data_IF_056328852613
#
_entry.id   IF_056328852613
#
_cell.length_a   1.000
_cell.length_b   1.000
_cell.length_c   1.000
_cell.angle_alpha   90.00
_cell.angle_beta   90.00
_cell.angle_gamma   90.00
#
_symmetry.space_group_name_H-M   'P 1'
#
loop_
_entity.id
_entity.type
_entity.pdbx_description
1 polymer ?
#
# COMPACT_ATOMS: atom_id res chain seq x y z
N UNK A 1 -0.37 26.61 13.70
CA UNK A 1 -1.97 27.42 12.61
C UNK A 1 -2.89 27.20 14.03
N UNK A 2 -3.55 28.28 14.17
CA UNK A 2 -4.92 27.99 15.15
C UNK A 2 -6.13 28.48 13.98
N UNK A 3 -7.18 27.27 14.35
CA UNK A 3 -8.47 27.54 13.58
C UNK A 3 -9.56 27.86 14.82
N UNK A 4 -10.11 28.73 14.50
CA UNK A 4 -11.02 29.26 15.28
C UNK A 4 -12.47 28.93 14.74
N UNK A 5 -13.20 28.23 15.30
CA UNK A 5 -14.73 28.32 14.63
C UNK A 5 -15.73 28.83 15.32
N UNK A 6 -16.44 29.65 14.81
CA UNK A 6 -17.84 30.41 15.39
C UNK A 6 -18.84 30.00 15.24
N UNK A 7 -19.77 29.61 16.16
CA UNK A 7 -21.12 29.57 15.67
C UNK A 7 -21.69 30.18 14.28
N UNK A 8 -22.27 29.65 13.74
CA UNK A 8 -22.70 30.50 12.06
C UNK A 8 -24.22 29.84 11.71
N UNK A 9 -24.87 30.42 11.12
CA UNK A 9 -26.25 29.51 10.41
C UNK A 9 -25.28 28.95 9.52
N UNK A 10 -25.77 27.38 8.74
CA UNK A 10 -25.93 26.41 7.89
C UNK A 10 -26.37 27.29 6.41
N UNK A 11 -25.35 27.39 5.81
CA UNK A 11 -25.64 28.04 4.59
C UNK A 11 -25.85 26.64 3.47
N UNK A 12 -26.79 26.37 2.55
CA UNK A 12 -26.73 25.64 1.97
C UNK A 12 -25.47 25.53 0.64
N UNK A 13 -24.45 24.54 0.45
CA UNK A 13 -23.64 24.93 -0.61
C UNK A 13 -23.05 23.46 -0.93
N UNK A 14 -22.30 22.81 -2.17
CA UNK A 14 -21.83 21.96 -2.22
C UNK A 14 -20.36 22.42 -2.17
N UNK A 15 -19.62 21.14 -1.69
CA UNK A 15 -17.99 21.61 -1.43
C UNK A 15 -17.89 19.77 -1.77
N UNK A 16 -16.50 20.47 -2.52
CA UNK A 16 -15.50 18.97 -3.22
C UNK A 16 -14.67 18.95 -1.94
N UNK A 17 -14.04 17.57 -1.87
CA UNK A 17 -13.48 17.57 -0.86
C UNK A 17 -12.36 16.56 -1.81
N UNK A 18 -10.78 16.53 -1.02
CA UNK A 18 -9.92 15.61 -1.63
C UNK A 18 -10.34 14.51 -1.47
N UNK A 19 -9.58 13.49 -1.94
CA UNK A 19 -9.63 11.88 -2.71
C UNK A 19 -9.23 11.32 -0.87
N UNK A 20 -10.18 10.26 -0.65
CA UNK A 20 -9.26 9.43 0.55
C UNK A 20 -7.96 8.82 0.13
N UNK A 21 -7.49 8.93 1.17
CA UNK A 21 -5.87 8.17 1.30
C UNK A 21 -5.78 6.72 1.01
N UNK A 22 -6.96 6.11 1.62
CA UNK A 22 -6.70 4.66 1.84
C UNK A 22 -7.30 4.05 0.77
N UNK A 23 -7.88 4.82 -0.16
CA UNK A 23 -8.98 4.34 -1.27
C UNK A 23 -7.79 4.41 -2.48
N UNK A 24 -7.02 5.71 -2.58
CA UNK A 24 -6.21 6.04 -3.36
C UNK A 24 -4.62 4.79 -3.34
N UNK A 25 -4.63 4.44 -1.62
CA UNK A 25 -3.32 3.33 -2.03
C UNK A 25 -3.65 2.44 -2.63
N UNK A 26 -5.41 1.60 -2.32
CA UNK A 26 -5.98 0.57 -2.71
C UNK A 26 -5.83 0.64 -4.10
N UNK A 27 -6.36 1.46 -4.67
CA UNK A 27 -6.71 1.71 -6.22
C UNK A 27 -5.15 1.26 -6.86
N UNK A 28 -4.21 2.07 -6.39
CA UNK A 28 -2.71 1.92 -7.02
C UNK A 28 -2.23 0.13 -7.18
N UNK A 29 -2.76 -0.12 -5.88
CA UNK A 29 -2.05 -1.54 -5.87
C UNK A 29 -3.36 -2.61 -6.82
N UNK A 30 -3.85 -2.56 -6.87
CA UNK A 30 -5.47 -3.12 -7.32
C UNK A 30 -5.26 -3.14 -8.67
N UNK A 31 -4.97 -1.84 -9.33
CA UNK A 31 -4.74 -1.43 -10.67
C UNK A 31 -3.55 -2.13 -11.53
N UNK A 32 -2.64 -1.82 -10.53
CA UNK A 32 -1.32 -2.66 -10.59
C UNK A 32 -1.04 -3.87 -10.72
N UNK A 33 -1.86 -4.71 -10.24
CA UNK A 33 -1.73 -6.27 -10.20
C UNK A 33 -3.08 -6.41 -10.70
N UNK A 34 -4.17 -5.58 -11.60
CA UNK A 34 -5.02 -5.97 -12.47
C UNK A 34 -4.58 -5.88 -14.06
N UNK A 35 -5.43 -6.75 -15.05
CA UNK A 35 -5.07 -7.13 -16.27
C UNK A 35 -5.90 -5.34 -17.06
N UNK A 36 -4.95 -4.88 -17.83
CA UNK A 36 -5.91 -4.06 -18.71
C UNK A 36 -5.39 -2.88 -17.54
N UNK A 37 -6.62 -1.11 -18.18
CA UNK A 37 -5.98 -0.30 -17.71
C UNK A 37 -6.77 0.15 -16.37
N UNK A 38 -6.62 0.44 -15.73
CA UNK A 38 -7.52 1.27 -14.63
C UNK A 38 -7.26 2.80 -14.13
N UNK A 39 -8.39 3.34 -14.37
CA UNK A 39 -8.63 5.15 -14.23
C UNK A 39 -9.08 5.40 -12.76
N UNK A 40 -8.31 5.90 -12.33
CA UNK A 40 -8.52 6.43 -11.30
C UNK A 40 -8.61 7.69 -10.61
N UNK A 41 -10.33 8.08 -10.97
CA UNK A 41 -10.87 9.71 -10.75
C UNK A 41 -10.45 10.08 -8.80
N UNK A 42 -9.99 11.15 -8.66
CA UNK A 42 -9.92 11.75 -7.31
C UNK A 42 -9.19 11.37 -6.98
N UNK A 43 -7.99 11.19 -7.08
CA UNK A 43 -6.67 10.47 -6.54
C UNK A 43 -6.14 11.48 -5.57
N UNK A 44 -5.50 10.78 -4.35
CA UNK A 44 -5.07 11.84 -3.49
C UNK A 44 -3.75 11.81 -3.89
N UNK A 45 -3.32 13.74 -3.96
CA UNK A 45 -2.27 13.82 -4.39
C UNK A 45 -1.08 14.14 -3.18
N UNK A 46 -1.41 13.20 -2.39
CA UNK A 46 0.04 13.47 -0.78
C UNK A 46 0.62 12.62 -0.96
N UNK A 47 1.68 12.81 -0.40
CA UNK A 47 3.32 12.29 -0.10
C UNK A 47 3.42 10.72 -0.05
N UNK A 48 1.83 10.73 1.05
CA UNK A 48 1.86 8.55 1.10
C UNK A 48 1.84 8.25 0.24
N UNK A 49 0.45 8.75 -0.70
CA UNK A 49 -0.08 8.24 -2.36
C UNK A 49 0.78 7.88 -3.02
N UNK A 50 1.50 9.25 -3.25
CA UNK A 50 3.10 9.70 -4.03
C UNK A 50 4.17 8.21 -3.71
N UNK A 51 4.27 8.20 -2.46
CA UNK A 51 5.17 7.16 -2.25
C UNK A 51 5.00 5.62 -3.13
N UNK A 52 3.27 5.31 -2.46
CA UNK A 52 3.17 4.48 -3.19
C UNK A 52 3.20 3.97 -4.47
N UNK A 53 2.45 5.44 -5.12
CA UNK A 53 2.80 5.30 -6.86
C UNK A 53 4.21 5.20 -7.39
N UNK A 54 5.25 5.70 -6.86
CA UNK A 54 6.31 6.00 -7.04
C UNK A 54 6.89 4.12 -6.95
N UNK A 55 6.95 3.71 -5.66
CA UNK A 55 7.12 2.32 -5.43
C UNK A 55 6.61 0.91 -6.83
N UNK A 56 4.82 1.62 -7.03
CA UNK A 56 5.07 0.44 -8.40
C UNK A 56 5.35 1.15 -10.06
N UNK A 57 5.71 2.02 -9.59
CA UNK A 57 7.20 2.52 -10.97
C UNK A 57 8.04 1.41 -10.92
N UNK A 58 8.65 1.62 -9.86
CA UNK A 58 10.16 0.33 -9.63
C UNK A 58 9.91 -0.27 -9.49
N UNK A 59 8.74 -1.24 -9.54
CA UNK A 59 8.17 -2.62 -9.67
C UNK A 59 7.85 -2.50 -11.12
N UNK A 60 8.08 -1.79 -11.64
CA UNK A 60 7.33 -1.52 -13.64
C UNK A 60 6.28 -1.26 -13.94
N UNK A 61 5.66 -1.09 -13.55
CA UNK A 61 3.84 -0.54 -13.49
C UNK A 61 4.31 0.66 -14.08
N UNK A 62 3.73 0.81 -15.32
CA UNK A 62 3.23 2.19 -16.19
C UNK A 62 2.18 3.22 -15.20
N UNK A 63 2.50 4.03 -15.23
CA UNK A 63 1.26 5.20 -14.10
C UNK A 63 1.49 6.39 -15.17
N UNK A 64 0.74 6.54 -15.43
CA UNK A 64 0.58 8.01 -15.89
C UNK A 64 -0.58 9.10 -15.33
N UNK A 65 0.06 9.71 -14.32
CA UNK A 65 -0.44 10.78 -13.30
C UNK A 65 -0.24 12.60 -13.95
N UNK A 66 -0.29 12.31 -15.34
CA UNK A 66 -0.17 14.40 -16.26
C UNK A 66 -1.55 14.72 -15.93
N UNK A 67 -2.45 14.08 -15.67
CA UNK A 67 -3.75 15.04 -15.72
C UNK A 67 -4.26 15.03 -14.26
N UNK A 68 -4.72 16.49 -13.92
CA UNK A 68 -4.96 16.64 -12.55
C UNK A 68 -6.16 15.89 -11.78
N UNK A 69 -7.27 15.32 -13.03
CA UNK A 69 -8.06 14.83 -11.96
C UNK A 69 -7.99 13.09 -12.22
N UNK A 70 -6.88 12.42 -12.70
CA UNK A 70 -7.22 11.25 -13.26
C UNK A 70 -6.07 10.66 -12.75
N UNK A 71 -5.29 9.95 -12.31
CA UNK A 71 -4.35 8.66 -12.33
C UNK A 71 -4.68 7.15 -13.25
N UNK A 72 -3.86 7.07 -14.08
CA UNK A 72 -3.83 5.56 -15.66
C UNK A 72 -2.89 4.65 -14.76
N UNK A 73 -3.50 3.40 -14.77
CA UNK A 73 -2.78 2.43 -14.06
C UNK A 73 -2.22 1.82 -15.30
N UNK A 74 -2.00 1.64 -15.93
CA UNK A 74 -1.80 -0.17 -16.87
C UNK A 74 -1.26 -1.13 -16.19
N UNK A 75 -1.86 -1.87 -15.52
CA UNK A 75 -2.11 -3.11 -15.16
C UNK A 75 -0.79 -4.51 -15.49
N UNK A 76 -0.06 -5.08 -14.60
CA UNK A 76 0.68 -6.06 -15.11
C UNK A 76 0.35 -7.27 -15.02
N UNK A 77 -0.83 -7.67 -14.35
CA UNK A 77 -1.10 -8.76 -13.72
C UNK A 77 -0.51 -9.18 -12.41
N UNK A 78 -1.17 -10.17 -11.77
CA UNK A 78 -0.60 -10.96 -10.60
C UNK A 78 0.97 -11.12 -10.69
N UNK A 79 1.41 -11.64 -11.40
CA UNK A 79 2.62 -12.02 -11.62
C UNK A 79 3.51 -11.08 -12.64
N UNK A 80 3.00 -9.71 -12.79
CA UNK A 80 3.63 -9.09 -13.90
C UNK A 80 4.83 -7.67 -12.90
N UNK A 81 4.84 -7.98 -11.69
CA UNK A 81 5.41 -7.01 -11.56
C UNK A 81 7.36 -7.19 -11.57
N UNK A 82 8.23 -6.47 -11.50
CA UNK A 82 9.67 -7.13 -12.04
C UNK A 82 10.49 -6.40 -10.07
N UNK A 83 11.08 -7.40 -10.08
CA UNK A 83 12.31 -7.40 -9.15
C UNK A 83 13.04 -5.92 -9.21
N UNK A 84 13.40 -5.20 -8.35
CA UNK A 84 13.85 -3.83 -7.77
C UNK A 84 15.32 -4.21 -7.44
N UNK A 85 16.50 -3.06 -8.12
CA UNK A 85 17.53 -3.64 -7.74
C UNK A 85 17.75 -2.50 -6.12
N UNK A 86 17.22 -1.46 -6.21
CA UNK A 86 17.44 -1.06 -4.78
C UNK A 86 15.95 -1.18 -3.95
N UNK A 87 15.81 -1.16 -2.91
CA UNK A 87 14.72 -1.17 -1.78
C UNK A 87 13.77 0.22 -1.97
N UNK A 88 12.57 -0.11 -1.60
CA UNK A 88 11.49 0.23 -1.71
C UNK A 88 11.24 1.46 -0.50
N UNK A 89 11.44 2.45 -1.21
CA UNK A 89 11.31 3.93 -0.02
C UNK A 89 9.35 4.44 -0.27
N UNK A 90 8.84 4.59 1.26
CA UNK A 90 7.92 4.54 1.09
C UNK A 90 7.60 5.68 1.81
N UNK A 91 8.71 6.49 2.59
CA UNK A 91 8.31 7.62 3.42
C UNK A 91 7.89 7.54 4.42
N UNK A 92 6.99 8.27 4.93
CA UNK A 92 6.08 7.81 6.42
C UNK A 92 5.16 7.19 6.46
N UNK A 93 4.81 6.59 5.45
CA UNK A 93 3.34 5.76 5.18
C UNK A 93 3.29 4.17 5.41
N UNK A 94 2.43 4.16 6.71
CA UNK A 94 2.49 3.14 7.37
C UNK A 94 1.89 2.19 6.75
N UNK A 95 0.28 2.93 6.13
CA UNK A 95 0.13 2.10 4.95
C UNK A 95 0.32 1.47 3.87
N UNK A 96 1.47 2.24 3.24
CA UNK A 96 2.05 1.84 2.03
C UNK A 96 2.60 0.36 2.58
N UNK A 97 3.47 0.25 3.81
CA UNK A 97 3.93 -0.45 3.78
C UNK A 97 4.11 -2.10 4.63
N UNK A 98 2.61 -1.64 5.10
CA UNK A 98 1.93 -2.59 5.04
C UNK A 98 0.82 -3.61 4.41
N UNK A 99 0.65 -2.43 3.54
CA UNK A 99 0.13 -3.27 2.15
C UNK A 99 0.53 -3.64 1.24
N UNK A 100 1.75 -3.22 0.99
CA UNK A 100 3.31 -3.81 0.37
C UNK A 100 3.62 -5.11 0.65
N UNK A 101 3.97 -5.41 2.27
CA UNK A 101 3.83 -6.57 2.82
C UNK A 101 2.80 -7.52 2.20
N UNK A 102 1.37 -7.56 1.84
CA UNK A 102 0.67 -8.40 1.69
C UNK A 102 1.08 -8.52 -0.04
N UNK A 103 0.97 -7.58 -0.69
CA UNK A 103 0.80 -7.75 -2.23
C UNK A 103 2.38 -8.25 -2.59
N UNK A 104 3.69 -8.54 -1.87
CA UNK A 104 4.87 -8.28 -2.35
C UNK A 104 4.98 -9.65 -1.49
N UNK A 105 4.34 -10.28 -1.05
CA UNK A 105 4.33 -11.71 -0.28
C UNK A 105 4.21 -12.74 -1.41
N UNK A 106 3.36 -12.92 -2.36
CA UNK A 106 2.88 -14.03 -3.29
C UNK A 106 3.76 -13.65 -4.38
N UNK A 107 4.70 -12.80 -4.40
CA UNK A 107 6.16 -12.58 -5.84
C UNK A 107 7.08 -13.81 -5.69
N UNK A 108 7.90 -13.83 -6.75
CA UNK A 108 9.15 -14.80 -6.99
C UNK A 108 10.52 -13.81 -6.38
N UNK A 109 10.62 -12.80 -6.32
CA UNK A 109 11.33 -12.37 -6.00
C UNK A 109 11.26 -11.62 -5.01
N UNK A 110 12.68 -11.41 -4.10
CA UNK A 110 12.98 -10.50 -3.02
C UNK A 110 12.83 -9.36 -2.61
N UNK A 111 12.50 -8.43 -1.84
CA UNK A 111 11.77 -6.93 -2.08
C UNK A 111 12.43 -6.23 -0.48
N UNK A 112 12.86 -5.31 -0.40
CA UNK A 112 13.35 -4.49 0.55
C UNK A 112 12.60 -3.37 0.55
N UNK A 113 11.50 -3.49 2.05
CA UNK A 113 10.55 -1.86 2.04
C UNK A 113 11.56 -1.34 3.36
N UNK A 114 11.78 -0.01 2.78
CA UNK A 114 12.43 1.35 3.60
C UNK A 114 10.97 2.30 3.89
N UNK A 115 11.38 2.96 4.92
CA UNK A 115 10.96 4.31 5.35
C UNK A 115 11.66 5.17 6.46
N UNK A 116 10.84 6.35 6.23
CA UNK A 116 11.74 7.52 7.19
C UNK A 116 12.18 7.11 8.84
N UNK A 117 12.69 8.14 9.66
CA UNK A 117 12.93 7.71 10.53
C UNK A 117 11.46 7.31 11.49
N UNK A 118 10.66 8.10 11.33
CA UNK A 118 9.22 7.82 11.79
C UNK A 118 8.34 6.41 11.58
N UNK A 119 8.60 5.97 10.14
CA UNK A 119 8.09 5.20 9.53
C UNK A 119 9.06 3.95 10.67
N UNK A 120 10.53 4.20 10.63
CA UNK A 120 11.05 2.94 11.03
C UNK A 120 10.91 2.83 12.50
N UNK A 121 10.68 3.22 13.74
CA UNK A 121 9.93 3.60 14.11
C UNK A 121 8.82 2.38 14.71
N UNK A 122 7.89 2.06 13.84
CA UNK A 122 6.62 1.71 14.10
C UNK A 122 6.56 0.06 13.90
N UNK A 123 5.82 -0.38 14.74
CA UNK A 123 5.46 -2.00 14.94
C UNK A 123 4.91 -2.34 13.64
N UNK A 124 5.40 -3.31 13.04
CA UNK A 124 4.69 -4.07 11.95
C UNK A 124 4.60 -5.60 12.21
N UNK A 125 4.68 -5.97 13.48
CA UNK A 125 4.44 -7.64 14.15
C UNK A 125 2.79 -7.79 13.53
N UNK A 126 1.56 -6.60 13.59
CA UNK A 126 0.52 -7.35 13.35
C UNK A 126 0.05 -7.84 11.43
N UNK A 127 1.03 -7.17 10.78
CA UNK A 127 1.22 -7.85 10.12
C UNK A 127 1.64 -9.18 9.24
N UNK A 128 3.14 -8.93 9.65
CA UNK A 128 4.25 -9.91 9.82
C UNK A 128 3.83 -11.24 10.16
N UNK A 129 2.89 -11.16 11.76
CA UNK A 129 2.01 -12.77 11.77
C UNK A 129 1.33 -13.11 11.18
N UNK A 130 0.08 -12.70 10.75
CA UNK A 130 -0.71 -13.19 9.96
C UNK A 130 -0.36 -13.93 8.11
N UNK A 131 0.83 -12.86 8.05
CA UNK A 131 1.07 -13.23 6.46
C UNK A 131 2.40 -14.38 6.92
N UNK A 132 3.10 -14.62 7.90
CA UNK A 132 3.48 -15.99 8.42
C UNK A 132 3.04 -16.87 8.39
N UNK A 133 2.01 -17.18 8.89
CA UNK A 133 0.94 -18.01 9.10
C UNK A 133 0.09 -17.99 7.75
N UNK A 134 0.15 -17.26 6.58
CA UNK A 134 -0.04 -17.75 5.27
C UNK A 134 1.04 -18.12 4.39
N UNK A 135 2.24 -18.57 4.96
CA UNK A 135 3.54 -18.90 4.24
C UNK A 135 4.92 -17.66 4.20
N UNK A 136 4.49 -16.53 4.23
CA UNK A 136 5.02 -15.62 3.75
C UNK A 136 6.67 -15.31 4.62
N UNK A 137 7.32 -15.09 3.86
CA UNK A 137 8.56 -15.05 4.97
C UNK A 137 8.91 -13.57 4.91
N UNK A 138 9.79 -13.15 6.03
CA UNK A 138 9.46 -11.80 6.20
C UNK A 138 10.71 -11.30 7.68
N UNK A 139 11.78 -10.45 6.97
CA UNK A 139 12.71 -10.58 8.06
C UNK A 139 12.06 -8.95 8.20
N UNK A 140 12.55 -8.75 9.66
CA UNK A 140 12.43 -7.06 10.05
C UNK A 140 13.51 -7.05 11.59
N UNK A 141 13.61 -5.74 11.89
CA UNK A 141 14.73 -5.19 12.81
C UNK A 141 13.33 -5.16 13.94
N UNK A 142 13.41 -6.17 14.92
CA UNK A 142 12.72 -6.48 16.25
C UNK A 142 10.97 -6.21 16.04
N UNK A 143 10.36 -6.61 14.32
CA UNK A 143 9.25 -6.27 14.60
C UNK A 143 9.05 -4.98 13.49
N UNK A 144 10.45 -4.51 13.07
CA UNK A 144 10.20 -2.75 12.89
C UNK A 144 11.01 -2.99 11.24
N UNK A 145 10.48 -2.04 10.42
CA UNK A 145 11.23 -1.60 9.21
C UNK A 145 12.74 -1.89 9.44
N UNK A 146 13.26 -2.32 8.69
CA UNK A 146 13.32 -2.52 7.15
C UNK A 146 12.22 -3.56 7.12
N UNK A 147 11.65 -4.23 6.09
CA UNK A 147 10.83 -5.08 5.90
C UNK A 147 11.92 -6.13 4.77
N UNK A 148 12.32 -7.13 4.72
CA UNK A 148 13.07 -7.86 3.68
C UNK A 148 11.55 -9.01 3.81
N UNK A 149 11.19 -8.98 2.19
CA UNK A 149 9.59 -9.71 1.69
C UNK A 149 10.47 -10.66 0.77
N UNK A 150 10.70 -11.89 1.66
CA UNK A 150 11.05 -13.29 0.27
C UNK A 150 10.63 -13.28 -0.48
N UNK A 151 10.78 -13.83 -1.97
CA UNK A 151 9.95 -13.75 -2.72
C UNK A 151 10.53 -16.26 -3.09
N UNK A 152 9.02 -16.32 -3.70
CA UNK A 152 9.26 -17.93 -3.71
C UNK A 152 8.21 -18.74 -2.92
N UNK A 153 7.45 -17.70 -2.35
CA UNK A 153 6.97 -18.10 -0.81
C UNK A 153 5.38 -18.80 -1.48
N UNK A 154 4.89 -19.83 -1.23
CA UNK A 154 3.62 -20.65 -1.52
C UNK A 154 2.38 -20.02 -0.32
N UNK A 155 1.66 -19.03 -0.65
CA UNK A 155 0.65 -17.99 0.19
C UNK A 155 -0.05 -19.43 -0.02
N UNK A 156 -0.24 -19.65 1.38
CA UNK A 156 -1.85 -20.55 1.83
C UNK A 156 -2.87 -19.70 2.27
N UNK A 157 -4.03 -20.08 2.18
CA UNK A 157 -5.33 -19.79 3.20
C UNK A 157 -5.31 -19.72 4.43
N UNK A 158 -6.17 -18.83 5.37
CA UNK A 158 -5.99 -18.60 6.29
C UNK A 158 -7.43 -17.94 6.60
N UNK A 159 -7.41 -18.69 7.59
CA UNK A 159 -9.14 -18.24 8.67
C UNK A 159 -8.39 -17.39 9.72
N UNK A 160 -8.43 -16.03 9.95
CA UNK A 160 -8.10 -14.73 11.01
C UNK A 160 -8.73 -14.11 11.63
N UNK A 161 -9.13 -14.51 12.58
CA UNK A 161 -9.55 -13.21 13.70
C UNK A 161 -8.78 -12.42 14.51
N UNK A 162 -8.88 -10.91 13.15
CA UNK A 162 -8.22 -9.85 14.10
C UNK A 162 -7.72 -9.53 15.78
N UNK A 163 -7.00 -9.65 16.36
CA UNK A 163 -7.03 -9.42 17.82
C UNK A 163 -7.45 -7.67 17.75
N UNK A 164 -7.19 -7.46 17.37
CA UNK A 164 -7.65 -5.55 17.40
C UNK A 164 -7.98 -5.10 16.10
N UNK A 165 -9.17 -4.07 15.38
CA UNK A 165 -10.03 -3.76 14.20
C UNK A 165 -8.70 -3.17 13.25
N UNK A 166 -8.12 -3.20 12.15
CA UNK A 166 -7.25 -3.00 11.85
C UNK A 166 -7.44 -3.02 10.26
N UNK A 167 -7.99 -1.79 9.16
CA UNK A 167 -8.16 -1.54 7.78
C UNK A 167 -6.87 -2.43 7.33
N UNK A 168 -5.72 -2.07 7.48
CA UNK A 168 -4.28 -2.05 7.16
C UNK A 168 -4.12 -3.21 7.22
N UNK A 169 -4.04 -4.35 8.26
CA UNK A 169 -4.17 -5.70 8.63
C UNK A 169 -4.99 -6.57 7.64
N UNK A 170 -6.56 -6.04 7.52
CA UNK A 170 -7.52 -6.84 6.64
C UNK A 170 -6.63 -7.07 4.83
N UNK A 171 -6.20 -5.70 4.43
CA UNK A 171 -6.18 -5.06 3.30
C UNK A 171 -4.28 -6.19 3.10
N UNK A 172 -3.97 -5.67 3.97
CA UNK A 172 -2.94 -6.82 3.76
C UNK A 172 -3.27 -8.24 3.36
N UNK A 173 -3.64 -8.79 4.33
CA UNK A 173 -4.25 -10.23 4.05
C UNK A 173 -5.00 -10.46 2.84
N UNK A 174 -5.66 -9.74 2.59
CA UNK A 174 -6.78 -10.00 1.51
C UNK A 174 -5.49 -9.60 -0.01
N UNK A 175 -4.92 -8.93 -0.02
CA UNK A 175 -3.66 -8.79 -0.93
C UNK A 175 -2.80 -10.05 -1.06
N UNK A 176 -2.29 -10.44 -0.32
CA UNK A 176 -1.43 -11.55 -0.38
C UNK A 176 -1.97 -13.09 -1.02
N UNK A 177 -3.65 -12.90 -0.46
CA UNK A 177 -4.64 -14.01 -0.80
C UNK A 177 -5.58 -13.88 -2.26
N UNK A 178 -4.90 -13.12 -2.79
CA UNK A 178 -4.84 -13.07 -5.04
C UNK A 178 -4.42 -14.19 -5.03
N UNK A 179 -2.63 -14.57 -3.91
CA UNK A 179 -2.09 -15.33 -4.88
C UNK A 179 -2.05 -16.85 -4.12
#
# INVERSE_FOLDING_TARGET
MHIVVEPSALNSGRVTVPGDKSVSHRALMLGAVAEGDTVISGFLQGDDCLATLNALRQLGVQIDDTEPEAVRVSGVGLGGLKRTTAALDLGKSGTAMRLFAGLLAGQEFSTELVGDDSLSGRPMDRVIKPLAMMGARIDSSDGRPPLIIHGGSSIGSLVYRLPVASAQVKSAILLAGLY
#
